data_IF_354172341171
#
_entry.id   IF_354172341171
#
_cell.length_a   1.000
_cell.length_b   1.000
_cell.length_c   1.000
_cell.angle_alpha   90.00
_cell.angle_beta   90.00
_cell.angle_gamma   90.00
#
_symmetry.space_group_name_H-M   'P 1'
#
loop_
_entity.id
_entity.type
_entity.pdbx_description
1 polymer ?
#
# COMPACT_ATOMS: atom_id res chain seq x y z
N UNK A 1 -33.52 -23.75 8.74
CA UNK A 1 -33.76 -24.21 10.01
C UNK A 1 -32.48 -24.00 11.04
N UNK A 2 -32.09 -22.27 11.04
CA UNK A 2 -30.82 -22.18 11.71
C UNK A 2 -30.72 -22.03 12.85
N UNK A 3 -29.83 -22.85 13.74
CA UNK A 3 -29.80 -23.05 15.27
C UNK A 3 -29.48 -21.81 15.53
N UNK A 4 -29.87 -21.13 16.25
CA UNK A 4 -29.29 -19.84 16.77
C UNK A 4 -28.75 -20.73 18.67
N UNK A 5 -27.36 -21.20 18.62
CA UNK A 5 -27.01 -21.29 20.23
C UNK A 5 -26.35 -20.25 20.15
N UNK A 6 -27.20 -19.20 21.33
CA UNK A 6 -26.48 -18.13 22.51
C UNK A 6 -25.53 -18.89 23.45
N UNK A 7 -24.24 -18.69 22.51
CA UNK A 7 -23.14 -19.05 23.67
C UNK A 7 -22.71 -17.55 24.43
N UNK A 8 -23.25 -17.91 26.06
CA UNK A 8 -23.49 -17.80 27.41
C UNK A 8 -22.16 -16.55 26.93
N UNK A 9 -22.19 -15.36 27.96
CA UNK A 9 -21.33 -14.14 26.82
C UNK A 9 -19.90 -13.84 28.38
N UNK A 10 -19.03 -14.57 28.86
CA UNK A 10 -18.03 -14.60 29.97
C UNK A 10 -16.79 -15.28 29.64
N UNK A 11 -16.83 -16.04 28.69
CA UNK A 11 -15.39 -16.73 28.64
C UNK A 11 -14.50 -16.96 27.47
N UNK A 12 -12.99 -16.03 27.32
CA UNK A 12 -12.47 -16.35 25.79
C UNK A 12 -12.38 -18.25 25.47
N UNK A 13 -12.83 -18.00 24.21
CA UNK A 13 -12.40 -18.95 23.30
C UNK A 13 -10.99 -19.95 23.77
N UNK A 14 -10.74 -21.17 24.42
CA UNK A 14 -9.41 -21.26 24.80
C UNK A 14 -9.42 -22.81 23.74
N UNK A 15 -10.42 -23.48 23.26
CA UNK A 15 -9.98 -24.46 22.15
C UNK A 15 -10.55 -24.31 20.83
N UNK A 16 -10.46 -25.01 19.97
CA UNK A 16 -10.36 -25.07 19.11
C UNK A 16 -11.97 -25.46 18.17
N UNK A 17 -12.55 -26.55 19.43
CA UNK A 17 -14.16 -27.13 19.03
C UNK A 17 -15.06 -25.55 19.14
N UNK A 18 -14.83 -25.02 20.24
CA UNK A 18 -16.14 -23.88 20.08
C UNK A 18 -15.70 -22.63 18.83
N UNK A 19 -13.94 -22.36 18.65
CA UNK A 19 -13.41 -21.35 17.58
C UNK A 19 -13.85 -21.85 15.92
N UNK A 20 -13.82 -23.27 15.95
CA UNK A 20 -14.24 -24.05 14.67
C UNK A 20 -15.23 -23.66 13.76
N UNK A 21 -16.59 -24.18 14.76
CA UNK A 21 -17.99 -23.55 13.90
C UNK A 21 -18.42 -22.51 13.27
N UNK A 22 -17.51 -21.47 14.42
CA UNK A 22 -17.57 -19.93 13.67
C UNK A 22 -16.75 -19.97 12.14
N UNK A 23 -15.70 -20.04 12.36
CA UNK A 23 -14.89 -19.84 10.89
C UNK A 23 -15.37 -20.38 9.86
N UNK A 24 -15.83 -21.72 10.25
CA UNK A 24 -16.48 -22.59 9.47
C UNK A 24 -17.67 -22.35 8.67
N UNK A 25 -18.46 -21.02 9.85
CA UNK A 25 -19.71 -20.38 9.26
C UNK A 25 -19.23 -18.99 8.70
N UNK A 26 -18.11 -18.55 8.14
CA UNK A 26 -17.37 -17.67 8.00
C UNK A 26 -17.71 -15.95 9.11
N UNK A 27 -18.67 -16.60 10.25
CA UNK A 27 -18.85 -15.68 10.98
C UNK A 27 -17.75 -14.61 11.79
N UNK A 28 -17.04 -13.24 11.12
CA UNK A 28 -16.09 -12.96 11.68
C UNK A 28 -15.76 -12.01 12.82
N UNK A 29 -17.06 -11.15 12.99
CA UNK A 29 -17.50 -10.58 14.49
C UNK A 29 -17.84 -11.21 15.10
N UNK A 30 -17.88 -12.92 15.15
CA UNK A 30 -18.02 -13.53 16.46
C UNK A 30 -16.02 -14.20 16.25
N UNK A 31 -15.63 -14.06 15.66
CA UNK A 31 -14.35 -14.75 15.72
C UNK A 31 -13.62 -13.74 16.50
N UNK A 32 -13.73 -12.34 16.11
CA UNK A 32 -13.00 -11.33 16.67
C UNK A 32 -13.16 -11.30 18.60
N UNK A 33 -14.71 -11.39 18.41
CA UNK A 33 -14.74 -11.45 19.54
C UNK A 33 -14.25 -12.26 20.73
N UNK A 34 -14.54 -13.49 20.11
CA UNK A 34 -14.35 -14.99 21.10
C UNK A 34 -12.55 -14.83 21.20
N UNK A 35 -11.85 -14.56 20.48
CA UNK A 35 -10.51 -14.52 20.54
C UNK A 35 -9.92 -13.09 21.24
N UNK A 36 -10.63 -12.06 21.61
CA UNK A 36 -10.12 -10.92 22.57
C UNK A 36 -10.01 -11.29 23.22
N UNK A 37 -8.68 -10.37 24.20
CA UNK A 37 -7.81 -10.96 25.37
C UNK A 37 -7.30 -12.29 25.93
N UNK A 38 -7.09 -13.35 24.27
CA UNK A 38 -6.28 -14.27 24.53
C UNK A 38 -5.10 -13.82 24.90
N UNK A 39 -4.27 -14.94 25.92
CA UNK A 39 -2.95 -14.53 25.90
C UNK A 39 -2.29 -15.45 25.09
N UNK A 40 -0.79 -14.92 25.19
CA UNK A 40 -0.17 -15.72 23.97
C UNK A 40 0.02 -17.16 24.00
N UNK A 41 -0.40 -17.71 25.32
CA UNK A 41 -0.40 -19.53 25.32
C UNK A 41 -1.81 -20.09 24.88
N UNK A 42 -2.74 -19.26 24.89
CA UNK A 42 -4.14 -19.61 24.37
C UNK A 42 -3.89 -19.44 22.92
N UNK A 43 -3.30 -18.35 22.48
CA UNK A 43 -3.18 -17.90 20.32
C UNK A 43 -2.21 -19.42 20.22
N UNK A 44 -1.39 -19.23 20.55
CA UNK A 44 -0.10 -20.49 20.33
C UNK A 44 -1.23 -22.24 20.06
N UNK A 45 -2.26 -22.18 21.26
CA UNK A 45 -2.64 -23.68 21.18
C UNK A 45 -3.41 -23.45 19.84
N UNK A 46 -4.13 -22.41 19.50
CA UNK A 46 -5.51 -22.40 18.57
C UNK A 46 -4.76 -22.29 17.04
N UNK A 47 -3.11 -21.65 16.70
CA UNK A 47 -2.65 -21.65 15.69
C UNK A 47 -2.60 -22.70 14.69
N UNK A 48 -1.99 -23.97 15.39
CA UNK A 48 -2.11 -25.30 14.39
C UNK A 48 -3.24 -25.57 13.70
N UNK A 49 -3.63 -26.19 15.14
CA UNK A 49 -5.44 -26.57 14.56
C UNK A 49 -5.78 -25.32 13.22
N UNK A 50 -5.82 -24.35 13.37
CA UNK A 50 -6.69 -23.34 12.09
C UNK A 50 -5.78 -23.19 10.99
N UNK A 51 -4.41 -23.88 10.71
CA UNK A 51 -3.79 -23.90 9.74
C UNK A 51 -4.05 -25.71 9.28
N UNK A 52 -4.43 -26.13 9.90
CA UNK A 52 -4.72 -27.49 9.30
C UNK A 52 -6.05 -27.42 8.99
N UNK A 53 -6.98 -26.96 9.35
CA UNK A 53 -8.21 -26.50 8.93
C UNK A 53 -8.15 -25.78 7.71
N UNK A 54 -7.13 -24.90 7.54
CA UNK A 54 -7.35 -24.21 6.36
C UNK A 54 -6.71 -25.04 4.79
N UNK A 55 -5.79 -25.61 5.44
CA UNK A 55 -5.29 -26.80 4.78
C UNK A 55 -6.23 -27.71 4.19
N UNK A 56 -7.15 -28.34 5.29
CA UNK A 56 -8.02 -29.15 4.44
C UNK A 56 -9.00 -28.39 3.77
N UNK A 57 -9.32 -27.32 3.61
CA UNK A 57 -10.07 -26.71 2.69
C UNK A 57 -9.48 -27.22 1.33
N UNK A 58 -8.26 -26.18 1.76
CA UNK A 58 -7.62 -26.12 0.07
C UNK A 58 -7.37 -27.56 -0.25
N UNK A 59 -7.12 -28.66 0.20
CA UNK A 59 -6.61 -30.10 -0.01
C UNK A 59 -7.78 -30.97 -0.71
N UNK A 60 -8.90 -30.79 -0.34
CA UNK A 60 -10.03 -31.06 -0.30
C UNK A 60 -10.33 -31.45 -2.15
N UNK A 61 -10.16 -32.79 -2.32
CA UNK A 61 -10.31 -33.53 -3.80
C UNK A 61 -11.91 -32.81 -5.01
N UNK A 62 -12.81 -32.47 -4.29
CA UNK A 62 -13.90 -32.21 -4.97
C UNK A 62 -14.43 -30.49 -4.37
N UNK A 63 -14.22 -29.82 -3.99
CA UNK A 63 -14.71 -28.72 -3.44
C UNK A 63 -14.56 -27.30 -4.12
N UNK A 64 -15.29 -27.03 -4.66
CA UNK A 64 -14.80 -25.83 -5.15
C UNK A 64 -15.36 -24.65 -4.57
N UNK A 65 -14.48 -23.68 -5.27
CA UNK A 65 -14.41 -22.34 -4.33
C UNK A 65 -15.46 -21.65 -3.76
N UNK A 66 -16.55 -21.94 -4.85
CA UNK A 66 -17.80 -21.42 -4.26
C UNK A 66 -18.15 -22.23 -2.24
N UNK A 67 -17.57 -23.22 -2.10
CA UNK A 67 -17.47 -23.71 -0.91
C UNK A 67 -17.05 -23.72 0.53
N UNK A 68 -15.81 -22.77 0.01
CA UNK A 68 -14.64 -22.47 0.99
C UNK A 68 -14.87 -20.88 1.32
N UNK A 69 -14.74 -19.87 -0.02
CA UNK A 69 -14.85 -18.93 0.19
C UNK A 69 -15.75 -17.95 0.78
N UNK A 70 -17.24 -18.46 1.12
CA UNK A 70 -17.74 -17.90 2.70
C UNK A 70 -16.51 -18.34 3.92
N UNK A 71 -16.07 -18.96 4.00
CA UNK A 71 -14.88 -19.12 5.09
C UNK A 71 -13.65 -18.15 5.27
N UNK A 72 -13.50 -17.24 4.28
CA UNK A 72 -12.64 -16.77 4.36
C UNK A 72 -12.51 -15.54 4.83
N UNK A 73 -13.31 -14.74 5.13
CA UNK A 73 -13.28 -13.48 6.58
C UNK A 73 -12.71 -14.04 7.71
N UNK A 74 -13.69 -14.98 8.09
CA UNK A 74 -13.19 -15.48 9.24
C UNK A 74 -11.88 -16.22 9.49
N UNK A 75 -11.59 -17.08 8.27
CA UNK A 75 -9.86 -17.25 8.41
C UNK A 75 -9.11 -16.55 8.70
N UNK A 76 -9.26 -14.93 7.55
CA UNK A 76 -8.15 -14.04 8.04
C UNK A 76 -8.00 -13.73 9.00
N UNK A 77 -9.47 -13.14 9.30
CA UNK A 77 -9.41 -12.71 10.87
C UNK A 77 -8.72 -13.34 11.76
N UNK A 78 -8.96 -14.66 12.23
CA UNK A 78 -8.27 -15.71 12.90
C UNK A 78 -6.90 -15.68 12.50
N UNK A 79 -6.68 -15.71 11.74
CA UNK A 79 -5.07 -15.91 11.35
C UNK A 79 -4.62 -14.85 12.21
N UNK A 80 -4.76 -13.45 11.53
CA UNK A 80 -4.62 -12.32 12.28
C UNK A 80 -4.44 -11.90 13.70
N UNK A 81 -5.55 -12.86 14.18
CA UNK A 81 -5.67 -12.59 15.59
C UNK A 81 -4.75 -13.99 16.54
N UNK A 82 -4.48 -14.77 15.74
CA UNK A 82 -3.76 -16.26 16.07
C UNK A 82 -2.07 -16.31 16.20
N UNK A 83 -1.82 -15.58 14.96
CA UNK A 83 -0.75 -16.43 14.29
C UNK A 83 0.78 -15.34 14.76
N UNK A 84 1.75 -16.21 14.75
CA UNK A 84 2.96 -15.49 16.06
C UNK A 84 3.47 -14.32 15.56
N UNK A 85 3.50 -13.64 14.67
CA UNK A 85 4.39 -12.36 13.83
C UNK A 85 3.85 -11.89 12.54
N UNK A 86 4.47 -11.15 12.48
CA UNK A 86 4.77 -10.57 11.18
C UNK A 86 4.04 -11.34 10.01
N UNK A 87 5.66 -11.79 9.53
CA UNK A 87 5.58 -12.53 8.23
C UNK A 87 4.05 -13.54 8.19
N UNK A 88 4.00 -14.37 8.90
CA UNK A 88 2.99 -15.51 9.09
C UNK A 88 1.99 -14.70 8.89
N UNK A 89 1.34 -13.20 9.71
CA UNK A 89 0.15 -12.84 9.11
C UNK A 89 0.10 -12.20 8.09
N UNK A 90 1.09 -11.43 7.18
CA UNK A 90 1.32 -11.00 6.16
C UNK A 90 1.00 -12.43 4.64
N UNK A 91 1.82 -13.29 5.19
CA UNK A 91 1.39 -14.25 4.51
C UNK A 91 0.38 -15.62 4.07
N UNK A 92 -0.55 -15.25 5.61
CA UNK A 92 -2.11 -15.43 5.49
C UNK A 92 -2.95 -14.79 5.00
N UNK A 93 -2.78 -14.03 5.18
CA UNK A 93 -3.71 -12.26 4.78
C UNK A 93 -3.91 -12.69 2.82
N UNK A 94 -2.59 -12.86 2.49
CA UNK A 94 -2.11 -12.51 0.98
C UNK A 94 -3.06 -13.73 0.60
N UNK A 95 -3.21 -15.23 1.75
CA UNK A 95 -3.23 -16.23 0.69
C UNK A 95 -5.03 -16.49 0.77
N UNK A 96 -5.73 -15.88 2.10
CA UNK A 96 -7.22 -15.92 2.22
C UNK A 96 -7.71 -14.78 1.49
N UNK A 97 -7.14 -13.67 1.34
CA UNK A 97 -7.57 -12.32 1.23
C UNK A 97 -8.52 -11.66 2.13
N UNK A 98 -9.15 -10.49 1.86
CA UNK A 98 -9.31 -9.03 2.81
C UNK A 98 -11.04 -9.19 2.04
N UNK A 99 -11.46 -10.25 0.81
CA UNK A 99 -12.68 -9.89 0.62
C UNK A 99 -13.97 -9.80 1.43
N UNK A 100 -14.83 -8.36 1.48
CA UNK A 100 -15.97 -8.59 1.88
C UNK A 100 -16.98 -9.91 1.63
N UNK A 101 -17.40 -10.48 2.19
CA UNK A 101 -18.67 -11.53 2.10
C UNK A 101 -19.92 -11.37 1.59
N UNK A 102 -20.87 -11.93 1.15
CA UNK A 102 -22.34 -11.63 0.39
C UNK A 102 -23.06 -10.96 1.35
N UNK A 103 -22.07 -10.66 2.85
CA UNK A 103 -23.31 -10.25 3.69
C UNK A 103 -22.53 -8.68 4.22
N UNK A 104 -21.84 -7.91 3.40
CA UNK A 104 -21.41 -6.36 3.20
C UNK A 104 -20.38 -6.77 4.84
N UNK A 105 -19.89 -7.26 5.20
CA UNK A 105 -18.73 -7.93 6.21
C UNK A 105 -17.79 -7.20 5.83
N UNK A 106 -17.39 -6.05 6.57
CA UNK A 106 -15.77 -5.25 6.00
C UNK A 106 -14.61 -6.12 7.36
N UNK A 107 -14.24 -6.92 6.58
CA UNK A 107 -12.86 -8.32 6.89
C UNK A 107 -11.70 -6.89 7.39
N UNK A 108 -11.32 -5.93 6.74
CA UNK A 108 -10.37 -4.75 7.31
C UNK A 108 -10.78 -4.49 8.46
N UNK A 109 -11.93 -3.82 9.02
CA UNK A 109 -12.39 -3.42 10.24
C UNK A 109 -11.89 -4.64 11.14
N UNK A 110 -12.05 -5.67 11.14
CA UNK A 110 -11.80 -6.98 12.04
C UNK A 110 -10.52 -7.49 11.99
N UNK A 111 -9.85 -6.98 11.31
CA UNK A 111 -8.33 -7.64 10.93
C UNK A 111 -7.83 -6.13 12.13
N UNK A 112 -7.99 -5.29 11.59
CA UNK A 112 -7.87 -4.07 12.38
C UNK A 112 -7.90 -4.03 13.54
N UNK A 113 -9.10 -4.39 14.17
CA UNK A 113 -9.75 -4.64 15.67
C UNK A 113 -8.99 -5.91 16.30
N UNK A 114 -8.42 -6.80 15.64
CA UNK A 114 -8.00 -7.73 16.59
C UNK A 114 -6.45 -7.25 16.31
N UNK A 115 -5.80 -7.10 15.62
CA UNK A 115 -4.31 -6.98 15.59
C UNK A 115 -4.14 -5.54 16.68
N UNK A 116 -5.45 -4.70 17.11
CA UNK A 116 -4.79 -3.79 17.92
C UNK A 116 -5.26 -4.14 19.18
N UNK A 117 -6.02 -5.25 19.38
CA UNK A 117 -6.24 -5.88 20.61
C UNK A 117 -4.79 -6.65 21.43
N UNK A 118 -4.13 -6.74 20.26
CA UNK A 118 -2.91 -7.45 20.69
C UNK A 118 -1.73 -7.11 21.19
N UNK A 119 -1.72 -5.51 20.70
CA UNK A 119 -0.73 -4.68 21.64
C UNK A 119 0.96 -5.56 20.85
N UNK A 120 0.91 -5.98 20.31
CA UNK A 120 1.93 -6.84 19.29
C UNK A 120 3.15 -5.70 19.13
N UNK A 121 4.66 -6.02 19.23
CA UNK A 121 5.92 -4.96 19.14
C UNK A 121 6.39 -5.06 17.39
N UNK A 122 5.36 -5.77 16.85
CA UNK A 122 5.87 -6.35 15.31
C UNK A 122 4.82 -5.70 14.59
N UNK A 123 3.71 -4.98 15.06
CA UNK A 123 2.44 -4.07 14.10
C UNK A 123 2.93 -3.73 13.05
N UNK A 124 4.32 -2.74 13.22
CA UNK A 124 5.18 -2.47 11.71
C UNK A 124 5.95 -2.82 11.05
N UNK A 125 6.34 -4.09 11.43
CA UNK A 125 6.92 -5.06 10.46
C UNK A 125 5.69 -5.71 9.64
N UNK A 126 4.54 -5.89 10.20
CA UNK A 126 3.29 -6.27 9.79
C UNK A 126 3.13 -5.02 8.32
N UNK A 127 2.79 -3.78 9.22
CA UNK A 127 2.75 -2.87 8.10
C UNK A 127 3.35 -2.81 6.42
N UNK A 128 4.93 -2.98 6.80
CA UNK A 128 5.91 -3.10 5.75
C UNK A 128 6.17 -3.94 4.46
N UNK A 129 5.57 -5.48 5.56
CA UNK A 129 5.29 -6.35 4.63
C UNK A 129 4.02 -7.04 3.91
N UNK A 130 3.40 -5.73 4.29
CA UNK A 130 1.96 -5.75 3.66
C UNK A 130 2.06 -4.59 2.38
N UNK A 131 2.39 -3.51 2.89
CA UNK A 131 2.74 -2.20 1.64
C UNK A 131 3.75 -2.81 0.61
N UNK A 132 4.58 -3.88 0.93
CA UNK A 132 5.34 -4.84 -0.13
C UNK A 132 4.74 -5.67 -0.95
N UNK A 133 3.49 -5.84 -0.43
CA UNK A 133 2.57 -6.84 -1.55
C UNK A 133 1.69 -5.79 -1.91
N UNK A 134 1.56 -4.40 -2.12
CA UNK A 134 0.52 -3.94 -2.88
C UNK A 134 1.11 -3.77 -4.15
N UNK A 135 0.51 -3.72 -5.30
CA UNK A 135 0.13 -3.77 -6.91
C UNK A 135 1.17 -3.03 -7.15
N UNK A 136 1.91 -2.73 -7.87
CA UNK A 136 2.51 -1.18 -8.71
C UNK A 136 1.99 -0.89 -10.22
N UNK A 137 0.86 -1.11 -10.13
CA UNK A 137 0.13 -1.53 -11.76
C UNK A 137 -1.36 -1.61 -11.54
N UNK A 138 -2.13 -1.33 -10.70
CA UNK A 138 -3.14 -1.96 -10.46
C UNK A 138 -3.61 -1.45 -9.00
N UNK A 139 -5.22 -0.78 -8.42
CA UNK A 139 -5.53 -0.50 -7.57
C UNK A 139 -5.48 -1.78 -6.62
N UNK A 140 -5.45 -1.65 -5.15
CA UNK A 140 -5.79 -2.78 -4.30
C UNK A 140 -6.74 -2.10 -3.36
N UNK A 141 -7.51 -1.91 -3.27
CA UNK A 141 -8.27 -0.87 -2.40
C UNK A 141 -8.37 -1.63 -0.93
N UNK A 142 -8.50 -2.70 -0.63
CA UNK A 142 -8.52 -3.42 0.38
C UNK A 142 -7.31 -3.72 1.50
N UNK A 143 -6.47 -4.01 0.71
CA UNK A 143 -5.14 -3.82 1.27
C UNK A 143 -4.80 -2.51 1.58
N UNK A 144 -4.77 -2.06 0.81
CA UNK A 144 -4.49 0.23 1.20
C UNK A 144 -5.06 0.50 2.43
N UNK A 145 -6.36 0.42 2.03
CA UNK A 145 -7.27 0.12 3.54
C UNK A 145 -6.37 0.10 4.28
N UNK A 146 -6.04 -1.73 4.72
CA UNK A 146 -5.19 -2.31 5.65
C UNK A 146 -4.07 -1.73 6.15
N UNK A 147 -3.30 -1.62 5.39
CA UNK A 147 -1.87 -0.55 5.08
C UNK A 147 -1.80 0.21 6.35
N UNK A 148 -2.94 1.17 5.40
CA UNK A 148 -3.10 2.69 5.81
C UNK A 148 -3.82 2.94 7.69
N UNK A 149 -4.87 1.75 7.85
CA UNK A 149 -5.39 1.85 9.07
C UNK A 149 -4.41 1.44 10.11
N UNK A 150 -3.83 0.45 9.90
CA UNK A 150 -2.61 0.04 10.79
C UNK A 150 -1.69 0.31 10.82
N UNK A 151 -0.78 1.40 9.88
CA UNK A 151 0.37 2.09 10.27
C UNK A 151 -0.69 3.55 10.66
N UNK A 152 -1.60 3.89 10.96
CA UNK A 152 -2.37 4.86 11.75
C UNK A 152 -2.23 4.65 13.26
N UNK A 153 -2.39 3.21 13.36
CA UNK A 153 -2.32 2.45 14.47
C UNK A 153 -1.36 2.30 15.33
N UNK A 154 0.05 2.41 14.73
CA UNK A 154 1.49 2.20 15.29
C UNK A 154 2.06 3.56 15.00
N UNK A 155 1.20 4.57 14.39
CA UNK A 155 1.75 6.04 14.19
C UNK A 155 3.22 6.29 13.59
N UNK A 156 3.40 5.03 12.75
CA UNK A 156 4.66 4.65 11.86
C UNK A 156 4.48 4.74 10.32
N UNK A 157 5.07 6.00 9.62
CA UNK A 157 4.88 5.56 8.03
C UNK A 157 5.21 4.40 7.64
N UNK A 158 4.44 4.01 6.66
CA UNK A 158 4.90 2.30 6.24
C UNK A 158 6.11 2.83 5.24
N UNK A 159 6.89 1.48 5.08
CA UNK A 159 7.86 1.82 3.77
C UNK A 159 7.31 2.13 2.43
N UNK A 160 7.85 3.56 1.96
CA UNK A 160 7.57 3.82 0.66
C UNK A 160 7.96 2.76 -0.83
N UNK A 161 6.99 2.37 -0.87
CA UNK A 161 6.48 0.48 -1.89
C UNK A 161 6.17 1.21 -2.81
N UNK A 162 6.49 0.94 -4.39
CA UNK A 162 6.06 1.13 -5.91
C UNK A 162 4.27 1.18 -5.76
N UNK A 163 3.73 0.46 -4.73
CA UNK A 163 2.06 -0.07 -5.10
C UNK A 163 1.71 0.93 -4.12
N UNK A 164 2.50 1.39 -3.00
CA UNK A 164 1.95 2.58 -2.64
C UNK A 164 1.77 3.96 -3.05
N UNK A 165 3.02 3.94 -4.13
CA UNK A 165 3.37 5.20 -5.26
C UNK A 165 2.18 5.49 -6.18
N UNK A 166 1.75 3.83 -6.53
CA UNK A 166 0.70 3.54 -7.47
C UNK A 166 -0.60 4.06 -6.98
N UNK A 167 -1.22 3.38 -5.62
CA UNK A 167 -2.10 3.50 -4.76
C UNK A 167 -2.30 5.13 -4.76
N UNK A 168 -1.33 6.02 -4.11
CA UNK A 168 -1.15 7.10 -3.78
C UNK A 168 -1.79 8.34 -5.37
N UNK A 169 -0.92 7.94 -6.42
CA UNK A 169 -1.49 8.88 -7.80
C UNK A 169 -2.73 8.42 -8.42
N UNK A 170 -2.87 7.01 -8.09
CA UNK A 170 -4.26 6.92 -8.90
C UNK A 170 -5.54 7.08 -8.28
N UNK A 171 -5.47 7.54 -6.38
CA UNK A 171 -6.57 7.96 -5.66
C UNK A 171 -6.26 9.19 -5.11
N UNK A 172 -5.44 9.86 -4.99
CA UNK A 172 -5.58 11.66 -4.60
C UNK A 172 -4.95 11.70 -3.43
N UNK A 173 -4.79 10.49 -2.76
CA UNK A 173 -4.42 10.62 -1.61
C UNK A 173 -3.41 9.74 -0.55
N UNK A 174 -2.63 10.50 -0.02
CA UNK A 174 -1.58 10.01 0.70
C UNK A 174 -1.46 9.56 1.91
N UNK A 175 -2.31 8.32 1.98
CA UNK A 175 -2.82 8.12 3.42
C UNK A 175 -1.80 8.10 4.61
N UNK A 176 -0.54 7.88 4.04
CA UNK A 176 0.65 7.97 4.63
C UNK A 176 2.03 8.77 4.38
N UNK A 177 2.89 8.75 5.28
CA UNK A 177 4.35 9.13 4.69
C UNK A 177 4.85 9.82 3.20
N UNK A 178 4.16 10.69 2.88
CA UNK A 178 3.89 11.59 1.37
C UNK A 178 4.93 12.07 1.33
N UNK A 179 6.27 13.00 2.18
CA UNK A 179 7.74 13.11 1.65
C UNK A 179 8.27 11.83 0.95
N UNK A 180 8.21 11.08 1.78
CA UNK A 180 8.61 9.23 1.13
C UNK A 180 8.42 8.86 -0.09
N UNK A 181 6.62 8.68 -0.45
CA UNK A 181 6.15 8.77 -1.22
C UNK A 181 6.88 9.53 -2.44
N UNK A 182 6.80 10.93 -2.46
CA UNK A 182 7.04 11.44 -3.15
C UNK A 182 8.86 11.52 -4.04
N UNK A 183 9.48 10.98 -2.80
CA UNK A 183 11.04 10.72 -3.52
C UNK A 183 10.77 9.28 -4.18
N UNK A 184 10.11 8.26 -3.81
CA UNK A 184 9.93 7.18 -4.87
C UNK A 184 9.40 7.17 -5.72
N UNK A 185 8.60 8.27 -6.27
CA UNK A 185 7.69 8.52 -7.42
C UNK A 185 8.76 8.46 -8.47
N UNK A 186 9.79 8.93 -8.25
CA UNK A 186 10.31 9.52 -9.56
C UNK A 186 11.43 8.30 -9.74
N UNK A 187 11.34 7.07 -9.11
CA UNK A 187 11.90 5.95 -9.45
C UNK A 187 11.15 4.88 -9.73
N UNK A 188 9.50 5.08 -9.56
CA UNK A 188 8.73 3.66 -10.45
C UNK A 188 8.24 4.08 -11.62
N UNK A 189 8.84 2.81 -12.15
CA UNK A 189 7.94 2.48 -13.68
C UNK A 189 6.89 2.54 -13.88
N UNK A 190 6.41 3.40 -14.67
CA UNK A 190 5.11 3.44 -15.32
C UNK A 190 3.78 4.35 -15.08
N UNK A 191 4.47 4.79 -13.43
CA UNK A 191 3.56 5.72 -12.82
C UNK A 191 2.74 7.29 -13.34
N UNK A 192 4.18 7.58 -14.26
CA UNK A 192 4.49 8.75 -14.68
C UNK A 192 2.80 8.84 -16.06
N UNK A 193 2.52 7.68 -16.43
CA UNK A 193 1.25 7.55 -17.23
C UNK A 193 0.24 8.03 -16.62
N UNK A 194 -0.08 7.80 -15.01
CA UNK A 194 -1.01 8.37 -13.98
C UNK A 194 -1.00 9.83 -13.88
N UNK A 195 0.47 10.43 -14.38
CA UNK A 195 0.38 12.08 -13.66
C UNK A 195 0.15 13.20 -14.68
N UNK A 196 -1.53 13.23 -14.67
CA UNK A 196 -2.47 14.29 -15.71
C UNK A 196 -1.46 15.86 -15.18
N UNK A 197 -2.24 16.63 -15.84
CA UNK A 197 -1.82 17.71 -15.01
C UNK A 197 -2.15 18.24 -14.18
N UNK A 198 -3.65 18.19 -13.79
CA UNK A 198 -4.02 18.19 -12.18
C UNK A 198 -3.23 17.73 -11.74
N UNK A 199 -2.99 16.53 -11.40
CA UNK A 199 -1.39 15.74 -10.74
C UNK A 199 -0.36 16.86 -10.87
N UNK A 200 0.04 17.37 -11.99
CA UNK A 200 0.91 18.41 -11.96
C UNK A 200 1.12 19.32 -10.70
N UNK A 201 -0.43 19.97 -10.73
CA UNK A 201 -0.89 21.15 -10.54
C UNK A 201 -0.75 20.72 -9.33
N UNK A 202 -1.19 19.73 -8.22
CA UNK A 202 -1.42 18.88 -7.12
C UNK A 202 0.09 18.85 -6.38
N UNK A 203 1.39 18.50 -7.16
CA UNK A 203 2.49 18.24 -6.25
C UNK A 203 3.34 19.46 -6.16
N UNK A 204 3.40 20.42 -7.36
CA UNK A 204 3.63 21.73 -7.00
C UNK A 204 3.29 22.59 -6.52
N UNK A 205 2.12 22.72 -6.05
CA UNK A 205 1.02 23.30 -4.98
C UNK A 205 0.98 22.78 -3.41
N UNK A 206 1.74 21.19 -3.44
CA UNK A 206 1.80 20.93 -1.91
C UNK A 206 2.65 21.93 -1.15
N UNK A 207 2.30 22.27 -0.21
CA UNK A 207 3.41 23.30 0.37
C UNK A 207 4.30 22.09 1.75
N UNK A 208 4.20 21.05 1.55
CA UNK A 208 4.97 19.55 2.50
C UNK A 208 5.71 19.25 1.62
N UNK A 209 5.60 19.27 0.05
CA UNK A 209 6.97 18.67 -1.09
C UNK A 209 7.98 19.95 -1.11
N UNK A 210 9.55 19.70 -1.02
CA UNK A 210 10.27 20.24 -1.32
C UNK A 210 10.63 20.80 -2.81
N UNK A 211 10.40 21.84 -3.09
CA UNK A 211 10.51 22.04 -4.54
C UNK A 211 11.52 21.60 -5.36
N UNK A 212 12.79 21.74 -4.22
CA UNK A 212 14.01 21.40 -5.51
C UNK A 212 14.14 19.56 -5.39
N UNK A 213 13.73 18.73 -4.90
CA UNK A 213 13.36 17.32 -4.44
C UNK A 213 12.47 17.25 -5.82
N UNK A 214 11.16 17.53 -6.12
CA UNK A 214 10.51 17.30 -6.84
C UNK A 214 11.59 17.58 -8.28
N UNK A 215 12.31 18.75 -8.41
CA UNK A 215 12.98 19.18 -9.73
C UNK A 215 14.01 18.04 -10.05
N UNK A 216 14.86 17.84 -8.76
CA UNK A 216 15.88 16.84 -9.35
C UNK A 216 15.09 15.77 -9.84
N UNK A 217 14.21 15.24 -8.59
CA UNK A 217 13.56 14.08 -9.30
C UNK A 217 13.01 14.05 -10.74
N UNK A 218 12.48 14.78 -10.75
CA UNK A 218 12.26 14.78 -12.06
C UNK A 218 12.82 15.11 -13.15
N UNK A 219 14.24 15.56 -13.13
CA UNK A 219 15.64 15.79 -13.57
C UNK A 219 15.74 13.87 -14.31
N UNK A 220 15.93 13.69 -12.79
CA UNK A 220 16.51 12.22 -12.47
C UNK A 220 15.52 11.37 -13.54
N UNK A 221 14.57 11.33 -13.23
CA UNK A 221 13.67 10.46 -14.27
C UNK A 221 13.30 10.39 -15.58
N UNK A 222 13.61 11.96 -16.00
CA UNK A 222 13.51 12.05 -17.10
C UNK A 222 14.76 11.83 -17.95
N UNK A 223 15.73 11.87 -17.16
CA UNK A 223 17.71 10.95 -17.77
C UNK A 223 17.36 9.54 -18.10
N UNK A 224 16.89 8.82 -16.73
CA UNK A 224 16.60 7.45 -16.76
C UNK A 224 15.45 7.06 -18.13
N UNK A 225 14.89 7.61 -18.26
CA UNK A 225 13.91 7.59 -19.23
C UNK A 225 13.36 6.41 -19.26
N UNK A 226 12.22 5.62 -20.04
CA UNK A 226 11.24 4.93 -20.12
C UNK A 226 10.27 4.90 -21.42
N UNK A 227 9.15 4.31 -20.84
CA UNK A 227 7.58 4.45 -21.99
C UNK A 227 7.38 5.77 -22.13
N UNK A 228 6.80 6.21 -23.34
CA UNK A 228 6.57 7.16 -24.03
C UNK A 228 5.26 8.19 -22.89
N UNK A 229 4.34 7.34 -22.76
CA UNK A 229 3.85 7.57 -21.76
C UNK A 229 3.90 8.41 -20.28
N UNK A 230 4.83 7.65 -19.66
CA UNK A 230 5.51 7.97 -18.60
C UNK A 230 6.42 9.28 -18.33
N UNK A 231 7.48 9.08 -19.65
CA UNK A 231 8.25 10.46 -19.66
C UNK A 231 7.17 11.56 -19.58
N UNK A 232 6.26 11.41 -20.99
CA UNK A 232 4.80 12.60 -20.78
C UNK A 232 4.44 12.92 -19.63
N UNK A 233 4.40 12.39 -18.55
CA UNK A 233 3.84 12.60 -17.29
C UNK A 233 4.55 13.61 -16.16
N UNK A 234 5.95 13.14 -16.59
CA UNK A 234 6.97 13.72 -16.04
C UNK A 234 7.17 15.06 -16.64
N UNK A 235 7.39 15.06 -17.92
CA UNK A 235 7.17 16.46 -18.76
C UNK A 235 6.73 17.31 -18.20
N UNK A 236 5.17 17.17 -18.07
CA UNK A 236 4.07 17.95 -17.27
C UNK A 236 3.96 18.17 -16.16
N UNK A 237 5.18 16.95 -15.27
CA UNK A 237 5.48 17.81 -13.67
C UNK A 237 6.21 18.89 -14.04
N UNK A 238 7.24 18.64 -15.28
CA UNK A 238 8.33 19.81 -14.93
C UNK A 238 7.79 21.23 -15.64
N UNK A 239 7.47 20.65 -16.58
CA UNK A 239 6.66 22.28 -17.16
C UNK A 239 5.48 22.81 -15.92
N UNK A 240 4.85 22.30 -15.03
CA UNK A 240 3.97 22.91 -14.01
C UNK A 240 5.18 22.95 -12.79
N UNK A 241 6.08 22.86 -12.73
CA UNK A 241 7.11 23.62 -11.75
C UNK A 241 7.89 24.78 -12.05
N UNK A 242 7.57 24.68 -13.21
CA UNK A 242 7.89 26.06 -14.06
C UNK A 242 9.37 26.78 -13.72
N UNK A 243 10.55 25.76 -14.07
CA UNK A 243 11.51 25.98 -13.05
C UNK A 243 12.47 27.51 -13.51
N UNK A 244 13.00 28.59 -12.83
CA UNK A 244 13.55 30.11 -12.67
C UNK A 244 14.80 29.73 -13.27
N UNK A 245 14.95 30.67 -13.64
CA UNK A 245 16.43 31.07 -14.33
C UNK A 245 17.58 30.53 -13.83
N UNK A 246 17.53 30.70 -12.34
CA UNK A 246 18.43 30.58 -11.26
C UNK A 246 18.76 29.18 -11.02
N UNK A 247 17.31 28.53 -10.70
CA UNK A 247 17.33 26.76 -11.02
C UNK A 247 17.68 26.16 -11.52
N UNK A 248 17.17 26.70 -12.87
CA UNK A 248 17.87 26.05 -14.20
C UNK A 248 19.60 26.49 -14.52
N UNK A 249 20.02 27.33 -13.88
CA UNK A 249 21.56 27.28 -13.67
C UNK A 249 22.39 26.66 -12.33
N UNK A 250 21.37 26.47 -11.27
CA UNK A 250 21.98 25.86 -10.35
C UNK A 250 21.85 24.26 -10.71
N UNK A 251 20.79 23.33 -11.61
CA UNK A 251 21.11 22.21 -12.29
C UNK A 251 21.69 22.27 -13.38
N UNK A 252 22.37 23.25 -13.95
CA UNK A 252 22.94 23.34 -15.54
C UNK A 252 23.48 21.73 -15.74
N UNK A 253 24.31 21.19 -15.07
CA UNK A 253 24.65 19.79 -15.45
C UNK A 253 23.41 18.98 -15.93
N UNK A 254 22.59 18.60 -14.81
CA UNK A 254 21.51 18.45 -14.92
C UNK A 254 20.90 18.12 -16.41
N UNK A 255 20.25 18.95 -16.49
CA UNK A 255 20.11 19.82 -17.95
C UNK A 255 20.76 18.97 -18.88
N UNK A 256 21.85 19.67 -18.89
CA UNK A 256 23.27 18.92 -19.97
C UNK A 256 23.50 17.30 -19.89
N UNK A 257 23.00 16.76 -18.98
CA UNK A 257 22.98 15.48 -19.19
C UNK A 257 21.79 14.71 -19.80
N UNK A 258 20.80 15.82 -19.61
CA UNK A 258 19.43 15.13 -20.57
C UNK A 258 20.12 15.60 -22.11
N UNK A 259 20.67 16.14 -22.44
CA UNK A 259 20.64 16.82 -24.29
C UNK A 259 21.39 15.23 -24.74
N UNK A 260 22.13 14.24 -23.63
CA UNK A 260 22.50 13.25 -24.88
C UNK A 260 21.72 12.08 -24.74
N UNK A 261 20.27 12.44 -24.37
CA UNK A 261 19.14 11.42 -24.53
C UNK A 261 18.56 11.18 -25.51
N UNK A 262 17.89 10.07 -25.43
CA UNK A 262 17.40 9.36 -27.42
C UNK A 262 16.29 9.70 -27.45
N UNK A 263 15.43 10.52 -26.07
CA UNK A 263 14.03 11.26 -26.61
C UNK A 263 14.13 12.32 -27.19
N UNK A 264 13.90 12.67 -28.24
CA UNK A 264 14.12 14.22 -28.74
C UNK A 264 13.41 15.34 -28.18
N UNK A 265 11.80 15.02 -27.63
CA UNK A 265 11.23 15.99 -26.84
C UNK A 265 12.21 16.09 -25.75
N UNK A 266 12.61 15.36 -24.67
CA UNK A 266 13.32 15.59 -23.32
C UNK A 266 14.84 16.45 -23.59
N UNK A 267 15.28 16.24 -24.50
CA UNK A 267 16.38 16.49 -25.29
C UNK A 267 15.85 18.13 -25.85
N UNK A 268 15.14 18.42 -26.36
CA UNK A 268 14.38 19.91 -26.64
C UNK A 268 13.94 20.91 -25.61
N UNK A 269 13.56 20.36 -24.35
CA UNK A 269 13.23 20.81 -23.34
C UNK A 269 14.53 20.95 -22.34
N UNK A 270 15.34 20.69 -22.57
CA UNK A 270 16.57 20.70 -21.68
C UNK A 270 17.15 21.54 -22.57
N UNK A 271 17.30 21.87 -23.80
CA UNK A 271 17.94 22.65 -24.53
C UNK A 271 17.52 24.38 -24.32
N UNK A 272 16.05 23.93 -24.55
CA UNK A 272 15.30 25.46 -24.30
C UNK A 272 15.46 26.15 -22.96
N UNK A 273 15.43 25.10 -22.10
CA UNK A 273 15.90 26.02 -20.25
C UNK A 273 17.33 26.38 -20.37
N UNK A 274 18.21 25.44 -20.71
CA UNK A 274 19.37 26.01 -20.76
C UNK A 274 19.78 27.25 -21.74
N UNK A 275 19.01 27.97 -22.50
CA UNK A 275 19.22 28.93 -23.59
C UNK A 275 18.33 29.93 -22.80
N UNK A 276 17.18 29.53 -21.93
CA UNK A 276 17.03 30.38 -21.46
C UNK A 276 17.26 30.93 -20.36
N UNK A 277 18.10 30.10 -19.48
CA UNK A 277 19.02 30.56 -18.39
C UNK A 277 20.11 31.27 -18.30
N UNK A 278 20.90 31.22 -19.76
CA UNK A 278 22.42 31.71 -20.14
C UNK A 278 21.78 33.52 -20.76
N UNK A 279 20.96 33.45 -21.82
CA UNK A 279 19.97 34.84 -21.36
C UNK A 279 19.94 35.56 -20.63
N UNK A 280 19.16 35.03 -19.40
CA UNK A 280 18.72 35.56 -18.06
C UNK A 280 19.83 36.02 -17.17
N UNK A 281 20.90 35.13 -17.43
CA UNK A 281 22.22 35.43 -16.66
C UNK A 281 23.09 36.82 -17.33
N UNK A 282 23.11 36.78 -18.45
CA UNK A 282 23.75 37.80 -19.92
C UNK A 282 22.39 39.06 -19.53
N UNK A 283 21.13 39.35 -19.00
CA UNK A 283 21.04 40.24 -19.00
C UNK A 283 21.19 40.96 -17.49
N UNK A 284 21.46 39.97 -16.69
CA UNK A 284 21.88 40.81 -15.09
C UNK A 284 23.76 41.04 -15.18
N UNK A 285 24.49 40.88 -15.53
CA UNK A 285 25.45 41.38 -15.60
C UNK A 285 26.01 42.65 -16.28
#
# INVERSE_FOLDING_TARGET
MCYSRRYSYRDPVSDWVTLHPLVDAGDAANVVRVLRHLDAGQRKSLAEPLRGYEKSLRTADFVSKRFWAPRLCALTVAGAALLPGASSVAVWIARNGLREDETDTDVVDFVVEALRDRRVGWLGDLVDRLALRLPADRLDPDLRRLVAELAAVTGIAPLATDGLVYSWIATGHPDTGRAALARRLFEVDGVGALLTTDWAARLTGDPQLDRTMLLEGCLFRLRRGGKTADINGFLLLHKALAPTVDEVAMLAGDYAALLSNSHSTVAAVARHELMRSRSGQAARS
#
